data_IF_623817754050
#
_entry.id   IF_623817754050
#
_cell.length_a   1.000
_cell.length_b   1.000
_cell.length_c   1.000
_cell.angle_alpha   90.00
_cell.angle_beta   90.00
_cell.angle_gamma   90.00
#
_symmetry.space_group_name_H-M   'P 1'
#
loop_
_entity.id
_entity.type
_entity.pdbx_description
1 polymer ?
#
# COMPACT_ATOMS: atom_id res chain seq x y z
N UNK A 1 -7.63 -10.12 18.64
CA UNK A 1 -7.34 -9.71 17.31
C UNK A 1 -6.44 -9.82 17.21
N UNK A 2 -5.15 -10.26 16.34
CA UNK A 2 -4.15 -9.88 16.30
C UNK A 2 -3.47 -9.07 15.05
N UNK A 3 -3.33 -7.68 14.84
CA UNK A 3 -3.43 -6.99 13.71
C UNK A 3 -1.72 -7.54 12.97
N UNK A 4 -1.51 -8.06 12.09
CA UNK A 4 -0.26 -8.28 11.85
C UNK A 4 -0.32 -8.10 9.64
N UNK A 5 0.58 -6.85 9.70
CA UNK A 5 0.77 -6.01 8.35
C UNK A 5 1.53 -7.61 7.91
N UNK A 6 1.30 -8.02 6.24
CA UNK A 6 2.01 -9.25 5.56
C UNK A 6 3.35 -8.23 5.42
N UNK A 7 3.40 -7.33 5.61
CA UNK A 7 5.01 -6.12 5.06
C UNK A 7 5.20 -4.98 5.99
N UNK A 8 5.46 -4.63 6.50
CA UNK A 8 6.11 -3.37 6.92
C UNK A 8 7.69 -2.52 6.49
N UNK A 9 7.57 -1.37 6.00
CA UNK A 9 8.51 -1.00 5.31
C UNK A 9 9.48 -0.46 6.27
N UNK A 10 10.69 -0.59 6.72
CA UNK A 10 11.84 0.27 7.46
C UNK A 10 12.26 0.94 7.08
N UNK A 11 12.22 2.10 7.86
CA UNK A 11 13.97 3.17 7.19
C UNK A 11 14.72 3.59 8.54
N UNK A 12 15.74 3.43 8.41
CA UNK A 12 16.75 3.54 9.57
C UNK A 12 15.94 3.24 10.99
N UNK A 13 15.86 2.00 10.77
CA UNK A 13 15.32 1.50 12.01
C UNK A 13 13.43 2.21 12.47
N UNK A 14 12.96 2.81 11.61
CA UNK A 14 11.44 3.27 12.26
C UNK A 14 10.70 2.46 10.91
N UNK A 15 9.47 2.44 11.05
CA UNK A 15 8.67 2.01 10.50
C UNK A 15 8.07 3.51 9.79
N UNK A 16 7.96 2.48 8.23
CA UNK A 16 7.39 4.29 7.47
C UNK A 16 6.60 3.98 6.12
N UNK A 17 5.96 2.38 6.26
CA UNK A 17 4.97 2.17 5.45
C UNK A 17 4.46 0.64 5.95
N UNK A 18 3.05 1.13 5.79
CA UNK A 18 2.70 -1.27 5.59
C UNK A 18 2.00 -1.23 4.12
N UNK A 19 2.37 -2.43 4.08
CA UNK A 19 1.61 -2.97 2.91
C UNK A 19 1.00 -4.22 3.55
N UNK A 20 -0.07 -4.26 2.55
CA UNK A 20 -1.27 -5.76 2.88
C UNK A 20 -1.35 -6.04 1.75
N UNK A 21 -1.33 -7.30 1.25
CA UNK A 21 -1.80 -8.21 -0.48
C UNK A 21 -2.94 -8.78 0.05
N UNK A 22 -3.50 -8.51 -0.85
CA UNK A 22 -4.90 -9.12 -1.37
C UNK A 22 -4.89 -9.99 -2.62
N UNK A 23 -5.03 -11.49 -2.24
CA UNK A 23 -5.40 -12.38 -3.66
C UNK A 23 -7.13 -11.69 -4.42
N UNK A 24 -7.51 -11.09 -4.61
CA UNK A 24 -8.85 -10.93 -4.67
C UNK A 24 -9.31 -10.14 -6.41
N UNK A 25 -10.60 -10.69 -7.22
CA UNK A 25 -10.63 -10.10 -8.32
C UNK A 25 -10.82 -8.74 -8.19
N UNK A 26 -10.43 -7.87 -8.49
CA UNK A 26 -11.22 -6.05 -8.25
C UNK A 26 -12.79 -6.40 -9.24
N UNK A 27 -13.59 -6.56 -8.50
CA UNK A 27 -14.57 -6.38 -9.25
C UNK A 27 -15.21 -4.96 -9.40
N UNK A 28 -14.73 -3.92 -8.61
CA UNK A 28 -14.47 -2.84 -7.79
C UNK A 28 -13.57 -1.86 -8.19
N UNK A 29 -13.79 -0.40 -8.21
CA UNK A 29 -12.57 0.61 -8.19
C UNK A 29 -12.12 0.91 -6.98
N UNK A 30 -13.18 0.90 -5.66
CA UNK A 30 -12.46 1.39 -4.67
C UNK A 30 -12.57 0.17 -3.95
N UNK A 31 -11.17 -0.02 -2.55
CA UNK A 31 -10.97 -1.12 -2.05
C UNK A 31 -12.12 -1.13 -0.89
N UNK A 32 -12.49 -2.99 -0.56
CA UNK A 32 -13.30 -2.97 0.54
C UNK A 32 -13.47 -1.94 1.99
N UNK A 33 -14.40 -1.82 2.81
CA UNK A 33 -14.30 -1.23 4.06
C UNK A 33 -14.22 -1.82 5.19
N UNK A 34 -13.62 -3.28 4.61
CA UNK A 34 -12.78 -4.64 5.82
C UNK A 34 -11.61 -4.18 5.64
N UNK A 35 -11.14 -4.16 4.67
CA UNK A 35 -9.68 -4.06 3.78
C UNK A 35 -9.25 -2.48 4.80
N UNK A 36 -10.28 -1.16 3.84
CA UNK A 36 -9.47 -0.72 4.47
C UNK A 36 -9.36 0.07 5.82
N UNK A 37 -10.62 -0.60 6.67
CA UNK A 37 -10.49 -0.45 8.12
C UNK A 37 -9.26 -1.53 8.94
N UNK A 38 -8.41 -2.43 8.44
CA UNK A 38 -7.99 -3.34 8.57
C UNK A 38 -6.62 -2.43 8.38
N UNK A 39 -6.26 -1.51 7.37
CA UNK A 39 -4.93 -1.03 6.90
C UNK A 39 -4.78 0.18 7.87
N UNK A 40 -6.03 0.74 8.21
CA UNK A 40 -6.55 1.81 8.94
C UNK A 40 -5.80 1.72 10.16
N UNK A 41 -6.28 0.62 10.46
CA UNK A 41 -5.53 -0.28 12.26
C UNK A 41 -4.33 -0.10 12.17
N UNK A 42 -3.94 -0.63 11.17
CA UNK A 42 -1.79 -1.04 10.81
C UNK A 42 -1.37 0.86 11.16
N UNK A 43 -1.95 1.60 10.74
CA UNK A 43 -1.17 2.34 10.22
C UNK A 43 -1.48 3.79 11.59
N UNK A 44 -2.45 3.28 12.55
CA UNK A 44 -3.12 3.92 13.83
C UNK A 44 -1.96 2.94 14.79
N UNK A 45 -1.93 1.87 14.91
CA UNK A 45 -0.90 1.62 15.33
C UNK A 45 0.46 1.71 15.46
N UNK A 46 0.89 1.67 14.29
CA UNK A 46 2.11 2.01 13.80
C UNK A 46 2.15 3.93 13.98
N UNK A 47 1.45 4.60 14.63
CA UNK A 47 1.74 5.77 14.19
C UNK A 47 2.13 6.19 12.85
N UNK A 48 1.82 5.75 11.60
CA UNK A 48 2.02 5.93 10.43
C UNK A 48 0.87 6.82 9.40
N UNK A 49 1.55 7.68 8.36
CA UNK A 49 0.54 8.17 7.75
C UNK A 49 0.54 8.18 6.24
N UNK A 50 0.43 7.08 6.28
CA UNK A 50 0.60 6.23 5.08
C UNK A 50 0.48 4.72 4.57
N UNK A 51 -0.23 4.52 4.14
CA UNK A 51 -0.13 2.72 3.98
C UNK A 51 -0.98 2.38 2.32
N UNK A 52 -0.66 1.07 2.05
CA UNK A 52 -0.79 0.54 0.64
C UNK A 52 -1.76 -0.66 1.09
N UNK A 53 -2.48 -0.85 0.00
CA UNK A 53 -3.60 -2.30 -0.25
C UNK A 53 -2.70 -2.76 -1.92
N UNK A 54 -1.95 -4.14 -1.91
CA UNK A 54 -1.87 -4.33 -3.14
C UNK A 54 -3.07 -5.78 -3.52
N UNK A 55 -3.81 -5.04 -4.81
CA UNK A 55 -4.65 -6.46 -4.98
C UNK A 55 -3.76 -7.33 -6.47
N UNK A 56 -3.66 -8.27 -6.31
CA UNK A 56 -3.06 -9.48 -7.22
C UNK A 56 -4.26 -10.34 -8.00
N UNK A 57 -4.62 -9.69 -9.10
CA UNK A 57 -6.10 -9.86 -10.09
C UNK A 57 -5.28 -10.48 -11.40
N UNK A 58 -6.12 -11.26 -11.90
CA UNK A 58 -5.87 -11.71 -13.05
C UNK A 58 -7.01 -11.05 -13.60
N UNK A 59 -6.44 -10.56 -14.87
CA UNK A 59 -7.92 -9.05 -15.57
C UNK A 59 -8.36 -7.75 -14.90
N UNK A 60 -7.78 -6.50 -14.72
CA UNK A 60 -8.59 -5.71 -15.22
C UNK A 60 -7.33 -4.79 -15.98
N UNK A 61 -8.11 -3.69 -17.10
CA UNK A 61 -7.58 -2.86 -17.37
C UNK A 61 -7.58 -1.73 -16.17
N UNK A 62 -6.33 -1.61 -15.42
CA UNK A 62 -6.13 -1.43 -14.51
C UNK A 62 -6.06 -0.09 -14.13
N UNK A 63 -7.02 1.04 -13.61
CA UNK A 63 -7.07 2.47 -13.12
C UNK A 63 -5.83 2.54 -12.22
N UNK A 64 -5.21 3.99 -12.16
CA UNK A 64 -4.65 4.13 -11.12
C UNK A 64 -4.44 3.81 -9.66
N UNK A 65 -3.84 4.06 -9.00
CA UNK A 65 -4.07 3.46 -7.43
C UNK A 65 -4.97 4.89 -6.56
N UNK A 66 -5.71 3.99 -6.10
CA UNK A 66 -6.83 4.89 -5.90
C UNK A 66 -6.34 5.52 -4.43
N UNK A 67 -6.28 6.73 -3.95
CA UNK A 67 -5.23 7.18 -2.77
C UNK A 67 -7.01 7.93 -1.95
N UNK A 68 -7.21 7.09 -0.77
CA UNK A 68 -7.79 7.99 0.08
C UNK A 68 -7.51 8.14 1.25
N UNK A 69 -7.98 9.38 1.54
CA UNK A 69 -7.82 10.09 2.84
C UNK A 69 -8.32 10.01 4.12
N UNK A 70 -8.06 9.72 5.21
CA UNK A 70 -8.79 9.86 6.49
C UNK A 70 -8.14 10.03 7.09
N UNK A 71 -8.52 11.39 8.48
CA UNK A 71 -7.69 11.51 9.49
C UNK A 71 -6.27 11.41 9.77
N UNK A 72 -5.72 12.16 8.32
CA UNK A 72 -4.54 12.55 8.11
C UNK A 72 -3.45 11.20 7.64
N UNK A 73 -4.34 10.00 7.76
CA UNK A 73 -3.43 8.62 6.71
C UNK A 73 -4.22 8.60 5.59
N UNK A 74 -3.09 8.56 4.78
CA UNK A 74 -3.69 8.11 3.44
C UNK A 74 -3.33 6.82 2.70
N UNK A 75 -4.38 5.98 2.13
CA UNK A 75 -3.99 4.68 1.70
C UNK A 75 -4.25 4.73 0.12
N UNK A 76 -3.25 4.32 -0.11
CA UNK A 76 -3.16 3.69 -1.52
C UNK A 76 -3.02 2.65 -1.76
N UNK A 77 -4.19 1.95 -2.86
CA UNK A 77 -4.49 0.76 -3.64
C UNK A 77 -4.19 0.33 -5.01
N UNK A 78 -3.41 -0.32 -4.99
CA UNK A 78 -2.45 -1.11 -5.92
C UNK A 78 -2.88 -1.44 -7.22
N UNK A 79 -3.16 -2.02 -7.90
CA UNK A 79 -3.64 -3.04 -9.27
C UNK A 79 -2.23 -4.11 -9.51
N UNK A 80 -1.92 -5.50 -9.09
CA UNK A 80 -1.28 -6.02 -9.77
C UNK A 80 -1.68 -7.08 -10.85
N UNK A 81 -1.65 -7.05 -11.93
CA UNK A 81 -2.05 -7.97 -12.73
C UNK A 81 -1.32 -9.70 -12.97
N UNK A 82 -1.89 -10.42 -12.42
CA UNK A 82 -1.00 -11.72 -12.25
C UNK A 82 -1.09 -12.37 -13.76
N UNK A 83 -2.22 -12.28 -14.91
CA UNK A 83 -2.10 -12.85 -16.11
C UNK A 83 -1.01 -12.35 -16.99
N UNK A 84 -0.28 -11.42 -16.91
CA UNK A 84 0.94 -11.16 -17.09
C UNK A 84 1.72 -11.86 -17.57
N UNK A 85 3.10 -12.06 -19.05
CA UNK A 85 4.05 -12.69 -18.73
C UNK A 85 4.78 -12.71 -17.52
N UNK A 86 5.70 -13.69 -16.87
CA UNK A 86 6.46 -13.35 -16.07
C UNK A 86 7.37 -12.34 -15.92
N UNK A 87 7.89 -11.59 -16.94
CA UNK A 87 8.81 -10.98 -16.72
C UNK A 87 7.98 -9.38 -17.24
N UNK A 88 7.17 -9.41 -17.41
CA UNK A 88 6.21 -7.84 -17.24
C UNK A 88 5.52 -7.88 -16.08
N UNK A 89 5.43 -9.14 -14.80
CA UNK A 89 4.87 -9.15 -14.20
C UNK A 89 6.38 -8.83 -13.18
N UNK A 90 6.95 -9.08 -12.71
CA UNK A 90 8.27 -8.92 -11.95
C UNK A 90 8.74 -7.46 -12.51
N UNK A 91 8.53 -6.72 -13.89
CA UNK A 91 8.68 -5.61 -13.64
C UNK A 91 7.79 -4.47 -13.60
N UNK A 92 6.34 -5.15 -13.18
CA UNK A 92 5.13 -4.16 -12.50
C UNK A 92 5.59 -4.64 -10.66
N UNK A 93 5.76 -5.77 -10.69
CA UNK A 93 6.42 -5.43 -9.26
C UNK A 93 7.41 -4.51 -8.94
N UNK A 94 8.49 -4.36 -9.34
CA UNK A 94 9.60 -3.57 -9.05
C UNK A 94 9.21 -2.10 -9.01
N UNK A 95 8.19 -1.51 -10.08
CA UNK A 95 7.43 -0.19 -10.18
C UNK A 95 7.15 -0.14 -8.90
N UNK A 96 6.40 -1.30 -8.67
CA UNK A 96 5.37 -1.19 -7.42
C UNK A 96 5.98 -0.83 -5.91
N UNK A 97 7.13 -1.35 -5.87
CA UNK A 97 8.00 -1.48 -4.95
C UNK A 97 8.50 0.03 -4.87
N UNK A 98 9.16 0.31 -6.37
CA UNK A 98 9.67 1.92 -5.91
C UNK A 98 8.75 3.29 -5.43
N UNK A 99 7.51 3.14 -5.95
CA UNK A 99 5.94 3.30 -5.85
C UNK A 99 6.04 3.72 -4.34
N UNK A 100 6.07 2.55 -3.87
CA UNK A 100 5.90 2.39 -2.31
C UNK A 100 6.97 3.22 -1.67
N UNK A 101 8.48 2.92 -2.19
CA UNK A 101 9.26 3.44 -1.31
C UNK A 101 9.69 4.98 -1.29
N UNK A 102 9.39 5.59 -2.52
CA UNK A 102 9.37 6.82 -3.01
C UNK A 102 7.99 7.65 -2.05
N UNK A 103 7.21 7.21 -2.06
CA UNK A 103 5.65 7.59 -0.83
C UNK A 103 6.66 7.71 0.77
N UNK A 104 7.10 6.20 0.93
CA UNK A 104 7.25 6.12 2.32
C UNK A 104 8.91 7.36 2.48
N UNK A 105 9.38 7.87 1.69
CA UNK A 105 10.58 9.15 1.47
C UNK A 105 9.57 10.26 1.71
N UNK A 106 8.64 10.70 1.23
CA UNK A 106 8.06 11.94 0.82
C UNK A 106 7.05 12.11 2.52
N UNK A 107 6.59 11.09 2.94
CA UNK A 107 5.57 11.08 4.32
C UNK A 107 6.90 11.74 5.22
N UNK A 108 7.97 11.09 5.54
CA UNK A 108 9.00 11.88 6.51
C UNK A 108 9.11 12.96 6.53
N UNK A 109 8.10 13.62 7.85
CA UNK A 109 8.45 15.28 8.51
C UNK A 109 10.08 15.57 8.26
N UNK A 110 10.62 16.88 7.49
CA UNK A 110 11.91 17.03 7.99
C UNK A 110 11.50 17.76 9.82
N UNK A 111 12.87 16.68 10.15
CA UNK A 111 12.86 17.52 11.53
C UNK A 111 13.46 18.89 11.44
N UNK A 112 12.21 19.43 12.19
CA UNK A 112 12.80 20.86 12.77
C UNK A 112 13.83 21.29 13.49
N UNK A 113 14.86 21.83 13.49
CA UNK A 113 15.81 21.95 14.05
C UNK A 113 15.09 22.99 15.09
N UNK A 114 16.25 22.57 16.87
CA UNK A 114 15.73 23.27 17.65
C UNK A 114 16.82 24.89 17.59
#
# INVERSE_FOLDING_TARGET
>A
MRLRPDIVLYRAGRPVSVVDAKYVFLDRLAPSTDHLGQLLGYCTALGLPHGHLVYAATSQDGPDGHVIRRSGITVTAHALDLARPPAELLASVAELADRIAATAARAHPTAHPS
#
